data_IF_646713739441
#
_entry.id   IF_646713739441
#
_cell.length_a   1.000
_cell.length_b   1.000
_cell.length_c   1.000
_cell.angle_alpha   90.00
_cell.angle_beta   90.00
_cell.angle_gamma   90.00
#
_symmetry.space_group_name_H-M   'P 1'
#
loop_
_entity.id
_entity.type
_entity.pdbx_description
1 polymer ?
#
# COMPACT_ATOMS: atom_id res chain seq x y z
N UNK A 1 5.13 10.15 -4.47
CA UNK A 1 3.66 11.36 -4.33
C UNK A 1 3.60 11.74 -2.93
N UNK A 2 3.91 12.95 -3.05
CA UNK A 2 3.95 13.76 -1.45
C UNK A 2 2.25 13.33 -0.77
N UNK A 3 2.32 13.26 0.56
CA UNK A 3 1.32 12.81 1.30
C UNK A 3 1.28 13.18 2.78
N UNK A 4 -0.15 13.43 3.34
CA UNK A 4 -0.26 13.71 4.66
C UNK A 4 -1.03 12.30 5.51
N UNK A 5 -1.05 11.59 6.52
CA UNK A 5 -2.26 10.90 6.94
C UNK A 5 -3.10 11.94 7.43
N UNK A 6 -4.52 11.45 7.28
CA UNK A 6 -5.07 12.52 7.28
C UNK A 6 -6.28 11.94 8.83
N UNK A 7 -6.09 10.70 8.73
CA UNK A 7 -6.95 9.92 9.92
C UNK A 7 -6.56 8.36 9.54
N UNK A 8 -7.62 7.40 10.57
CA UNK A 8 -7.65 6.57 10.85
C UNK A 8 -9.17 5.66 11.15
N UNK A 9 -9.61 4.82 10.81
CA UNK A 9 -10.88 4.51 9.91
C UNK A 9 -11.36 3.03 11.36
N UNK A 10 -9.88 2.59 11.48
CA UNK A 10 -10.29 1.26 12.55
C UNK A 10 -8.59 0.93 13.30
N UNK A 11 -8.22 -0.51 13.89
CA UNK A 11 -7.11 -0.78 14.06
C UNK A 11 -6.16 -1.10 12.77
N UNK A 12 -4.82 -0.43 12.55
CA UNK A 12 -4.10 -0.63 11.38
C UNK A 12 -4.62 -0.24 10.16
N UNK A 13 -5.70 0.90 9.97
CA UNK A 13 -5.92 1.47 8.86
C UNK A 13 -5.96 2.84 8.64
N UNK A 14 -4.57 2.79 8.01
CA UNK A 14 -4.69 4.93 7.99
C UNK A 14 -5.59 5.48 6.72
N UNK A 15 -6.12 6.62 6.58
CA UNK A 15 -6.36 7.42 5.41
C UNK A 15 -5.55 8.09 5.19
N UNK A 16 -4.73 8.34 3.85
CA UNK A 16 -3.89 9.07 3.96
C UNK A 16 -4.34 10.50 2.75
N UNK A 17 -4.00 11.56 2.20
CA UNK A 17 -4.60 12.29 1.19
C UNK A 17 -2.35 12.75 0.15
N UNK A 18 -3.03 12.13 -1.11
CA UNK A 18 -1.72 12.08 -1.51
C UNK A 18 -1.54 13.33 -2.56
N UNK A 19 -1.05 13.73 -2.99
CA UNK A 19 -0.66 15.32 -3.61
C UNK A 19 -0.08 14.78 -4.88
N UNK A 20 -0.16 14.94 -6.24
CA UNK A 20 -0.11 14.97 -7.17
C UNK A 20 0.76 16.02 -7.75
N UNK A 21 0.01 16.86 -7.44
CA UNK A 21 0.50 18.59 -8.54
C UNK A 21 1.61 18.56 -7.16
N UNK A 22 2.75 17.89 -6.18
CA UNK A 22 3.22 18.41 -5.68
C UNK A 22 4.72 17.45 -5.93
N UNK A 23 4.25 16.62 -7.29
CA UNK A 23 5.95 16.01 -7.60
C UNK A 23 6.69 16.40 -8.63
N UNK A 24 7.59 16.43 -8.36
CA UNK A 24 8.78 17.05 -9.50
C UNK A 24 9.26 15.86 -10.49
N UNK A 25 8.65 16.39 -11.61
CA UNK A 25 8.92 15.31 -12.62
C UNK A 25 10.37 15.10 -13.48
N UNK A 26 11.30 16.38 -13.21
CA UNK A 26 12.83 16.24 -13.21
C UNK A 26 13.42 16.08 -12.34
N UNK A 27 13.01 15.50 -11.16
CA UNK A 27 13.68 14.86 -9.74
C UNK A 27 12.51 13.74 -9.08
N UNK A 28 12.05 13.00 -10.03
CA UNK A 28 10.77 12.04 -9.68
C UNK A 28 11.47 10.84 -8.29
N UNK A 29 13.10 10.64 -8.48
CA UNK A 29 13.64 10.52 -6.89
C UNK A 29 13.76 11.08 -5.39
N UNK A 30 13.07 12.53 -5.72
CA UNK A 30 12.62 13.32 -4.12
C UNK A 30 11.80 13.45 -4.02
N UNK A 31 11.22 12.56 -2.73
CA UNK A 31 9.78 13.33 -2.42
C UNK A 31 9.84 14.62 -1.40
N UNK A 32 9.20 15.71 -2.04
CA UNK A 32 8.85 17.10 -0.86
C UNK A 32 7.74 16.67 0.06
N UNK A 33 7.91 16.79 1.33
CA UNK A 33 7.13 17.06 2.00
C UNK A 33 6.22 18.09 2.14
N UNK A 34 5.11 18.04 2.18
CA UNK A 34 3.79 19.07 2.23
C UNK A 34 5.27 20.85 3.02
N UNK A 35 4.95 22.24 2.71
CA UNK A 35 5.32 23.05 3.17
C UNK A 35 4.38 23.23 4.68
N UNK A 36 5.40 24.62 5.80
CA UNK A 36 4.51 24.68 7.15
C UNK A 36 3.57 25.58 6.31
N UNK A 37 3.97 26.53 5.37
CA UNK A 37 2.27 27.08 4.70
C UNK A 37 1.27 26.11 4.28
N UNK A 38 1.81 24.84 3.57
CA UNK A 38 0.58 24.30 3.05
C UNK A 38 0.18 23.15 4.20
N UNK A 39 0.49 22.65 5.07
CA UNK A 39 0.04 22.29 5.76
C UNK A 39 -1.28 23.52 6.87
N UNK A 40 -0.66 25.12 7.11
CA UNK A 40 -1.43 25.62 7.23
C UNK A 40 -2.59 25.84 6.61
N UNK A 41 -2.67 25.87 5.55
CA UNK A 41 -3.95 25.92 4.31
C UNK A 41 -4.76 24.73 4.47
N UNK A 42 -4.09 23.49 4.31
CA UNK A 42 -4.59 22.24 4.39
C UNK A 42 -5.57 21.76 6.00
N UNK A 43 -5.20 22.60 6.57
CA UNK A 43 -6.08 22.33 8.06
C UNK A 43 -7.12 23.71 7.92
N UNK A 44 -6.57 25.01 7.76
CA UNK A 44 -7.51 26.34 7.98
C UNK A 44 -8.83 26.17 7.22
N UNK A 45 -7.94 26.05 5.37
CA UNK A 45 -9.10 26.51 4.37
C UNK A 45 -9.56 25.44 4.05
N UNK A 46 -9.37 23.84 4.64
CA UNK A 46 -9.88 22.85 3.88
C UNK A 46 -10.49 21.87 5.00
N UNK A 47 -9.39 21.25 5.83
CA UNK A 47 -10.28 20.39 7.28
C UNK A 47 -11.10 21.17 7.47
N UNK A 48 -10.90 22.10 8.52
CA UNK A 48 -11.96 22.75 9.11
C UNK A 48 -13.23 23.24 8.44
N UNK A 49 -12.73 23.75 7.51
CA UNK A 49 -14.11 24.21 6.57
C UNK A 49 -15.33 23.10 6.07
N UNK A 50 -14.59 22.32 5.83
CA UNK A 50 -15.11 20.80 5.36
C UNK A 50 -16.16 20.23 6.44
N UNK A 51 -15.31 20.16 7.68
CA UNK A 51 -16.17 19.96 8.92
C UNK A 51 -17.24 21.05 9.07
N UNK A 52 -16.80 22.18 8.92
CA UNK A 52 -17.83 23.59 9.33
C UNK A 52 -19.35 22.92 8.39
N UNK A 53 -18.70 22.81 7.49
CA UNK A 53 -20.23 22.51 6.14
C UNK A 53 -20.63 21.26 6.46
N UNK A 54 -20.40 20.29 6.99
CA UNK A 54 -20.92 18.81 7.04
C UNK A 54 -21.41 18.86 8.79
N UNK A 55 -21.05 19.48 9.64
CA UNK A 55 -21.03 19.79 11.14
C UNK A 55 -20.69 20.51 11.68
N UNK A 56 -21.77 21.73 11.36
CA UNK A 56 -21.90 22.70 12.03
C UNK A 56 -21.90 22.75 13.62
N UNK A 57 -22.34 21.75 13.90
CA UNK A 57 -22.70 22.08 15.51
C UNK A 57 -21.71 21.44 16.53
N UNK A 58 -20.81 20.73 15.38
CA UNK A 58 -19.64 20.06 16.21
C UNK A 58 -18.47 20.55 15.97
N UNK A 59 -17.89 21.66 14.99
CA UNK A 59 -17.12 22.35 14.73
C UNK A 59 -16.19 23.43 15.83
N UNK A 60 -16.94 23.42 16.50
CA UNK A 60 -16.40 23.90 18.15
C UNK A 60 -15.74 23.37 18.16
N UNK A 61 -15.50 22.04 18.69
CA UNK A 61 -14.78 20.89 19.22
C UNK A 61 -13.58 20.87 18.49
N UNK A 62 -13.42 20.97 17.45
CA UNK A 62 -11.95 21.40 16.54
C UNK A 62 -11.35 22.46 16.96
N UNK A 63 -10.11 22.58 16.51
CA UNK A 63 -9.10 23.71 17.02
C UNK A 63 -9.12 24.99 15.70
N UNK A 64 -8.74 26.22 16.37
CA UNK A 64 -9.26 27.08 15.58
C UNK A 64 -8.36 27.72 14.64
N UNK A 65 -7.49 26.71 14.87
CA UNK A 65 -5.96 27.19 13.46
C UNK A 65 -5.22 25.73 13.63
N UNK A 66 -4.51 25.65 12.50
CA UNK A 66 -2.92 25.08 12.41
C UNK A 66 -2.17 25.24 13.79
N UNK A 67 -2.41 26.60 13.58
CA UNK A 67 -1.39 27.20 14.55
C UNK A 67 -1.92 27.01 16.03
N UNK A 68 -3.24 27.10 16.58
CA UNK A 68 -3.53 27.02 17.74
C UNK A 68 -3.50 25.19 17.79
N UNK A 69 -3.65 24.50 17.33
CA UNK A 69 -3.16 23.21 17.61
C UNK A 69 -1.73 22.75 17.33
N UNK A 70 -0.80 23.20 16.81
CA UNK A 70 0.14 23.28 16.95
C UNK A 70 0.57 23.47 18.04
N UNK A 71 0.32 24.43 18.67
CA UNK A 71 0.83 25.00 20.36
C UNK A 71 0.42 23.66 21.24
N UNK A 72 -1.04 23.66 20.78
CA UNK A 72 -2.18 22.36 22.00
C UNK A 72 -1.19 21.28 21.92
N UNK A 73 -0.36 20.45 20.75
CA UNK A 73 -0.02 19.27 20.81
C UNK A 73 1.41 19.21 21.10
N UNK A 74 2.27 20.76 21.53
CA UNK A 74 3.44 20.60 21.82
C UNK A 74 3.65 20.87 23.33
N UNK A 75 4.61 19.48 23.70
CA UNK A 75 4.97 19.01 25.15
C UNK A 75 6.07 20.12 25.79
N UNK A 76 6.08 20.36 26.84
CA UNK A 76 7.45 21.15 27.57
C UNK A 76 8.79 20.63 27.50
N UNK A 77 8.71 19.54 26.67
CA UNK A 77 10.16 19.28 26.42
C UNK A 77 10.19 19.08 25.04
N UNK A 78 9.22 19.58 23.73
CA UNK A 78 8.95 19.57 22.76
C UNK A 78 9.01 18.91 21.98
N UNK A 79 8.16 17.76 22.72
CA UNK A 79 7.66 16.54 21.97
C UNK A 79 5.73 16.99 21.36
N UNK A 80 5.53 16.23 20.69
CA UNK A 80 4.51 16.27 19.91
C UNK A 80 3.26 15.26 19.94
N UNK A 81 2.07 15.56 20.68
CA UNK A 81 1.34 15.13 21.02
C UNK A 81 -0.06 14.87 20.63
N UNK A 82 -0.25 14.19 19.55
CA UNK A 82 -1.15 14.48 18.62
C UNK A 82 -2.93 13.87 19.48
N UNK A 83 -4.18 14.30 19.10
CA UNK A 83 -5.47 14.20 19.63
C UNK A 83 -6.04 13.39 18.82
N UNK A 84 -7.22 12.51 18.43
CA UNK A 84 -8.01 12.71 17.46
C UNK A 84 -8.90 13.31 17.34
N UNK A 85 -9.47 13.90 16.41
CA UNK A 85 -11.28 14.05 16.55
C UNK A 85 -11.91 13.06 15.48
N UNK A 86 -13.48 12.66 16.15
CA UNK A 86 -14.13 11.94 15.36
C UNK A 86 -14.78 12.62 14.46
N UNK A 87 -15.27 11.89 12.95
CA UNK A 87 -15.79 12.16 12.23
C UNK A 87 -16.88 10.92 11.99
N UNK A 88 -18.43 11.59 12.37
CA UNK A 88 -19.53 10.22 12.45
C UNK A 88 -19.54 9.67 10.88
N UNK A 89 -19.81 8.96 11.11
CA UNK A 89 -19.91 7.55 9.72
C UNK A 89 -20.65 8.26 9.05
N UNK A 90 -21.91 8.59 9.51
CA UNK A 90 -23.07 9.48 8.47
C UNK A 90 -22.85 10.65 7.98
N UNK A 91 -21.67 11.27 8.22
CA UNK A 91 -21.55 12.56 7.04
C UNK A 91 -20.13 12.41 6.56
N UNK A 92 -19.58 10.92 6.62
CA UNK A 92 -18.58 10.90 6.13
C UNK A 92 -18.23 11.04 4.31
N UNK A 93 -18.89 10.84 3.72
CA UNK A 93 -19.12 10.83 2.04
C UNK A 93 -18.93 12.15 2.14
N UNK A 94 -19.82 13.41 2.11
CA UNK A 94 -19.99 14.62 2.22
C UNK A 94 -18.72 15.30 2.72
N UNK A 95 -18.12 15.00 4.18
CA UNK A 95 -16.74 15.39 4.40
C UNK A 95 -15.36 15.18 3.72
N UNK A 96 -15.72 13.61 3.34
CA UNK A 96 -14.47 13.47 1.69
C UNK A 96 -14.49 14.39 0.72
N UNK A 97 -16.13 14.60 0.59
CA UNK A 97 -16.39 14.69 -0.65
C UNK A 97 -15.52 16.65 -1.23
N UNK A 98 -16.53 17.51 0.53
CA UNK A 98 -16.21 18.63 0.41
C UNK A 98 -14.01 19.13 0.72
N UNK A 99 -13.81 17.95 1.41
CA UNK A 99 -12.62 18.04 1.71
C UNK A 99 -11.70 18.24 0.39
N UNK A 100 -11.71 16.84 -0.50
CA UNK A 100 -11.09 17.49 -1.64
C UNK A 100 -11.35 18.28 -2.78
N UNK A 101 -12.73 18.81 -2.63
CA UNK A 101 -13.15 20.32 -3.24
C UNK A 101 -12.59 21.03 -2.84
N UNK A 102 -12.05 21.12 -1.51
CA UNK A 102 -11.58 22.64 -1.13
C UNK A 102 -9.70 22.02 -1.38
N UNK A 103 -9.37 21.34 -1.15
CA UNK A 103 -8.14 20.56 -1.33
C UNK A 103 -7.54 21.10 -3.01
N UNK A 104 -8.41 20.37 -3.91
CA UNK A 104 -8.33 20.52 -5.57
C UNK A 104 -8.65 21.77 -6.02
N UNK A 105 -8.91 22.71 -5.06
CA UNK A 105 -9.12 24.11 -5.51
C UNK A 105 -8.02 24.92 -5.34
N UNK A 106 -6.40 24.61 -4.79
CA UNK A 106 -5.27 24.76 -4.46
C UNK A 106 -4.55 24.29 -5.54
N UNK A 107 -3.94 25.29 -5.29
CA UNK A 107 -2.61 24.59 -6.27
C UNK A 107 -1.78 23.29 -6.83
N UNK A 108 -1.41 23.50 -5.13
CA UNK A 108 -0.72 22.46 -4.91
C UNK A 108 -1.59 21.15 -4.67
N UNK A 109 -2.75 21.08 -4.32
CA UNK A 109 -3.65 20.28 -4.54
C UNK A 109 -4.50 19.17 -5.33
N UNK A 110 -4.47 20.10 -6.82
CA UNK A 110 -4.55 19.33 -8.07
C UNK A 110 -4.69 17.94 -7.68
N UNK A 111 -5.69 17.37 -8.17
CA UNK A 111 -5.80 16.26 -8.39
C UNK A 111 -5.21 15.12 -6.93
N UNK A 112 -5.51 15.46 -6.14
CA UNK A 112 -5.50 14.93 -5.10
C UNK A 112 -6.93 14.07 -4.87
N UNK A 113 -6.05 12.68 -3.74
CA UNK A 113 -6.80 11.80 -3.87
C UNK A 113 -6.75 10.97 -2.41
N UNK A 114 -7.82 10.47 -2.11
CA UNK A 114 -8.07 9.72 -0.82
C UNK A 114 -6.38 8.55 -1.02
N UNK A 115 -6.43 7.92 -0.46
CA UNK A 115 -5.23 6.45 -0.28
C UNK A 115 -5.16 5.78 0.95
N UNK A 116 -5.90 4.36 1.30
CA UNK A 116 -6.12 3.44 2.47
C UNK A 116 -5.14 2.68 2.37
N UNK A 117 -4.24 3.00 3.20
CA UNK A 117 -3.13 2.22 4.11
C UNK A 117 -3.81 1.21 5.19
N UNK A 118 -3.60 -0.54 4.93
CA UNK A 118 -4.38 -0.93 5.79
C UNK A 118 -2.61 -1.94 6.24
N UNK A 119 -2.53 -2.07 7.62
CA UNK A 119 -0.89 -2.88 7.57
C UNK A 119 -1.29 -3.93 8.70
N UNK A 120 -0.45 -5.34 8.42
CA UNK A 120 -0.30 -6.32 9.38
C UNK A 120 -1.86 -7.26 9.28
N UNK A 121 -2.56 -6.76 7.95
CA UNK A 121 -3.74 -7.70 7.73
C UNK A 121 -3.36 -9.00 7.20
N UNK A 122 -2.12 -9.79 6.41
CA UNK A 122 -1.60 -10.40 6.12
C UNK A 122 -1.93 -12.02 7.17
N UNK A 123 -1.60 -11.60 8.08
CA UNK A 123 -2.01 -12.88 9.28
C UNK A 123 -3.74 -12.92 9.63
N UNK A 124 -4.55 -11.74 9.18
CA UNK A 124 -5.63 -12.03 9.34
C UNK A 124 -6.67 -13.15 8.20
N UNK A 125 -5.92 -13.31 7.25
CA UNK A 125 -7.06 -13.99 6.21
C UNK A 125 -6.29 -15.26 5.99
N UNK A 126 -5.52 -16.16 6.97
CA UNK A 126 -5.38 -16.99 6.25
C UNK A 126 -5.68 -17.81 5.98
N UNK A 127 -5.77 -18.84 4.48
CA UNK A 127 -6.23 -19.49 4.39
C UNK A 127 -5.47 -20.97 3.44
N UNK A 128 -6.12 -21.73 3.87
CA UNK A 128 -5.36 -23.26 2.89
C UNK A 128 -6.44 -23.60 2.06
N UNK A 129 -6.17 -23.84 1.01
CA UNK A 129 -6.57 -24.56 -0.62
C UNK A 129 -8.13 -24.75 -0.13
N UNK A 130 -9.30 -23.69 -0.66
CA UNK A 130 -10.63 -23.96 -0.04
C UNK A 130 -11.53 -22.61 0.12
N UNK A 131 -11.36 -21.89 0.44
CA UNK A 131 -11.53 -20.31 0.74
C UNK A 131 -11.07 -19.10 0.54
N UNK A 132 -10.13 -19.37 -0.85
CA UNK A 132 -9.91 -18.52 -1.29
C UNK A 132 -10.92 -16.89 -1.36
N UNK A 133 -11.85 -16.68 -1.74
CA UNK A 133 -12.75 -16.31 -2.56
C UNK A 133 -13.26 -15.31 -1.43
N UNK A 134 -13.35 -16.16 0.24
CA UNK A 134 -14.13 -15.69 1.32
C UNK A 134 -13.03 -14.84 1.67
N UNK A 135 -11.45 -15.18 1.83
CA UNK A 135 -10.69 -14.89 2.65
C UNK A 135 -10.53 -13.27 1.88
N UNK A 136 -10.27 -13.00 0.50
CA UNK A 136 -10.68 -11.61 -0.37
C UNK A 136 -11.59 -11.18 0.28
N UNK A 137 -12.84 -11.42 -0.05
CA UNK A 137 -14.07 -10.71 0.57
C UNK A 137 -14.23 -10.56 2.04
N UNK A 138 -13.47 -11.14 2.93
CA UNK A 138 -13.07 -10.87 4.57
C UNK A 138 -12.50 -9.71 4.39
N UNK A 139 -11.37 -9.64 3.51
CA UNK A 139 -9.84 -8.39 3.78
C UNK A 139 -10.96 -6.92 3.11
N UNK A 140 -11.57 -7.13 1.91
CA UNK A 140 -12.06 -6.34 1.17
C UNK A 140 -13.57 -5.71 1.96
N UNK A 141 -13.92 -6.22 2.61
CA UNK A 141 -15.12 -5.84 3.84
C UNK A 141 -14.91 -4.15 4.59
N UNK A 142 -13.52 -3.90 4.88
CA UNK A 142 -13.13 -2.74 4.98
C UNK A 142 -13.70 -1.33 4.46
N UNK A 143 -13.39 -1.41 3.08
CA UNK A 143 -14.00 -0.76 1.78
C UNK A 143 -14.82 -0.90 1.22
N UNK A 144 -15.79 -1.72 1.77
CA UNK A 144 -17.07 -1.59 1.13
C UNK A 144 -17.32 -1.93 -0.62
N UNK A 145 -16.56 -3.00 -0.78
CA UNK A 145 -16.32 -3.64 -2.20
C UNK A 145 -17.46 -3.74 -3.26
N UNK A 146 -18.14 -3.41 -2.80
CA UNK A 146 -19.19 -3.17 -3.71
C UNK A 146 -19.53 -1.67 -4.67
N UNK A 147 -18.75 -1.14 -3.24
CA UNK A 147 -19.49 0.46 -3.96
C UNK A 147 -17.97 0.77 -4.94
N UNK A 148 -17.14 0.27 -4.60
CA UNK A 148 -15.66 1.09 -5.26
C UNK A 148 -14.72 0.05 -6.29
N UNK A 149 -15.22 -1.25 -6.24
CA UNK A 149 -13.81 -1.97 -7.11
C UNK A 149 -14.73 -2.27 -8.69
N UNK A 150 -14.34 -1.38 -9.45
CA UNK A 150 -14.39 -1.90 -10.25
C UNK A 150 -13.22 -2.69 -11.10
N UNK A 151 -13.47 -4.07 -11.27
CA UNK A 151 -12.13 -5.41 -11.03
C UNK A 151 -11.19 -4.48 -12.45
N UNK A 152 -11.75 -4.14 -13.27
CA UNK A 152 -10.90 -3.75 -14.48
C UNK A 152 -9.71 -2.91 -14.31
N UNK A 153 -10.17 -1.96 -13.33
CA UNK A 153 -8.88 -0.81 -12.39
C UNK A 153 -8.17 -1.70 -11.47
N UNK A 154 -8.00 -3.40 -11.30
CA UNK A 154 -7.31 -3.72 -10.26
C UNK A 154 -6.52 -4.61 -10.73
N UNK A 155 -4.81 -4.52 -10.01
CA UNK A 155 -4.13 -6.15 -10.18
C UNK A 155 -4.13 -6.53 -8.68
N UNK A 156 -3.97 -8.02 -8.92
CA UNK A 156 -3.94 -8.41 -7.49
C UNK A 156 -2.45 -8.98 -7.33
N UNK A 157 -1.40 -8.53 -6.73
CA UNK A 157 -0.34 -9.08 -6.35
C UNK A 157 -0.29 -10.31 -4.96
N UNK A 158 -0.27 -11.72 -5.59
CA UNK A 158 -0.37 -12.94 -4.92
C UNK A 158 1.04 -13.29 -4.27
N UNK A 159 1.06 -13.37 -3.17
CA UNK A 159 2.00 -13.85 -2.48
C UNK A 159 1.91 -15.37 -2.22
N UNK A 160 2.60 -16.36 -2.52
CA UNK A 160 2.49 -17.96 -2.00
C UNK A 160 4.12 -17.92 -1.34
N UNK A 161 4.05 -18.92 -0.25
CA UNK A 161 4.90 -19.27 0.72
C UNK A 161 5.05 -20.48 0.93
N UNK A 162 6.33 -20.93 0.58
CA UNK A 162 6.48 -22.75 0.14
C UNK A 162 7.59 -22.76 2.02
N UNK A 163 7.63 -24.15 2.75
CA UNK A 163 7.87 -24.43 3.67
C UNK A 163 8.07 -26.11 3.22
N UNK A 164 9.16 -26.47 4.30
CA UNK A 164 9.12 -27.75 4.56
C UNK A 164 9.93 -27.90 5.97
N UNK A 165 9.60 -28.73 6.95
CA UNK A 165 9.87 -29.14 8.20
C UNK A 165 11.53 -29.15 8.45
N UNK A 166 12.14 -28.64 8.89
CA UNK A 166 13.42 -28.74 8.90
C UNK A 166 14.41 -29.30 7.84
N UNK A 167 14.16 -28.18 6.75
CA UNK A 167 14.55 -28.04 5.60
C UNK A 167 14.75 -26.27 5.26
N UNK A 168 15.68 -25.98 4.41
CA UNK A 168 16.20 -24.56 3.81
C UNK A 168 15.70 -24.98 2.68
N UNK A 169 14.55 -24.17 2.06
CA UNK A 169 14.16 -24.81 0.44
C UNK A 169 15.08 -23.27 -0.41
N UNK A 170 15.56 -23.41 -1.50
CA UNK A 170 16.19 -22.46 -2.62
C UNK A 170 15.29 -22.99 -3.75
N UNK A 171 15.34 -22.02 -4.80
CA UNK A 171 14.84 -21.99 -6.33
C UNK A 171 16.34 -22.07 -7.07
N UNK A 172 15.78 -23.61 -7.39
CA UNK A 172 16.84 -23.93 -8.37
C UNK A 172 16.58 -23.40 -9.56
N UNK A 173 17.71 -22.84 -10.10
CA UNK A 173 17.82 -21.96 -11.81
C UNK A 173 17.35 -23.06 -13.10
N UNK A 174 17.59 -24.22 -13.17
CA UNK A 174 17.44 -24.89 -13.99
C UNK A 174 16.16 -25.27 -13.90
N UNK A 175 15.50 -25.62 -12.90
CA UNK A 175 13.69 -25.49 -12.78
C UNK A 175 12.59 -24.69 -12.45
N UNK A 176 13.40 -23.26 -13.06
CA UNK A 176 12.01 -22.04 -13.05
C UNK A 176 10.94 -22.43 -13.91
N UNK A 177 11.43 -22.90 -15.55
CA UNK A 177 10.60 -22.96 -16.31
C UNK A 177 9.09 -24.28 -15.34
N UNK A 178 9.53 -24.71 -14.22
CA UNK A 178 8.57 -25.51 -14.07
C UNK A 178 7.02 -24.80 -13.21
N UNK A 179 7.86 -23.98 -12.32
CA UNK A 179 7.24 -22.44 -11.90
C UNK A 179 6.30 -22.01 -13.07
N UNK A 180 6.95 -21.26 -14.20
CA UNK A 180 6.79 -20.36 -15.16
C UNK A 180 5.17 -21.95 -15.54
N UNK A 181 5.60 -22.35 -16.00
CA UNK A 181 4.64 -24.07 -16.74
C UNK A 181 3.12 -24.06 -15.98
N UNK A 182 3.68 -23.89 -14.68
CA UNK A 182 2.52 -24.48 -13.63
C UNK A 182 1.56 -23.05 -13.28
N UNK A 183 2.16 -22.44 -13.02
CA UNK A 183 1.81 -20.95 -13.02
C UNK A 183 0.74 -20.30 -14.07
N UNK A 184 1.46 -20.19 -15.18
CA UNK A 184 1.08 -19.64 -16.47
C UNK A 184 0.24 -21.12 -17.26
N UNK A 185 0.18 -21.84 -17.00
CA UNK A 185 -0.42 -23.20 -17.47
C UNK A 185 -0.06 -22.94 -19.11
N UNK A 186 1.37 -23.28 -19.31
CA UNK A 186 2.01 -23.30 -20.59
C UNK A 186 2.06 -24.38 -21.03
N UNK A 187 2.67 -25.00 -22.31
CA UNK A 187 2.99 -26.05 -22.89
C UNK A 187 4.42 -26.04 -22.37
N UNK A 188 5.50 -27.29 -22.50
CA UNK A 188 6.72 -27.94 -21.86
C UNK A 188 7.80 -26.80 -22.52
N UNK A 189 7.27 -26.73 -24.04
CA UNK A 189 8.20 -26.05 -25.28
C UNK A 189 8.00 -24.42 -24.23
N UNK A 190 7.21 -23.45 -24.54
CA UNK A 190 5.93 -22.36 -24.11
C UNK A 190 6.72 -22.04 -22.98
N UNK A 191 7.38 -22.92 -21.75
CA UNK A 191 7.85 -22.40 -20.50
C UNK A 191 9.19 -22.46 -20.38
N UNK A 192 9.92 -23.39 -21.22
CA UNK A 192 11.72 -23.46 -21.57
C UNK A 192 11.57 -22.29 -21.96
N UNK A 193 10.85 -22.01 -23.46
CA UNK A 193 11.26 -20.28 -24.30
C UNK A 193 10.98 -18.92 -23.16
N UNK A 194 10.14 -19.15 -22.49
CA UNK A 194 10.36 -18.63 -21.39
C UNK A 194 11.11 -17.50 -20.67
N UNK A 195 11.92 -18.99 -20.12
CA UNK A 195 13.08 -18.46 -19.13
C UNK A 195 14.21 -18.36 -20.28
N UNK A 196 14.21 -18.00 -21.29
CA UNK A 196 15.46 -17.64 -22.46
C UNK A 196 14.81 -16.37 -22.87
N UNK A 197 13.56 -15.78 -22.72
CA UNK A 197 13.24 -14.55 -23.26
C UNK A 197 13.85 -13.12 -22.47
N UNK A 198 13.99 -12.32 -23.26
CA UNK A 198 14.68 -10.77 -22.86
C UNK A 198 13.88 -10.42 -21.66
N UNK A 199 12.26 -10.96 -21.29
CA UNK A 199 11.60 -10.43 -20.02
C UNK A 199 11.92 -11.19 -19.06
N UNK A 200 12.60 -12.07 -18.66
CA UNK A 200 12.98 -13.15 -17.86
C UNK A 200 14.28 -12.73 -17.43
N UNK A 201 14.50 -12.07 -15.79
CA UNK A 201 15.48 -11.82 -15.23
C UNK A 201 15.95 -12.64 -14.22
N UNK A 202 17.01 -13.60 -14.06
CA UNK A 202 17.88 -14.18 -12.53
C UNK A 202 17.78 -13.34 -11.43
N UNK A 203 17.58 -13.72 -10.33
CA UNK A 203 18.63 -13.16 -8.56
C UNK A 203 19.27 -13.71 -8.62
N UNK A 204 20.64 -13.88 -8.69
CA UNK A 204 21.41 -14.97 -8.14
C UNK A 204 21.58 -14.88 -6.87
N UNK A 205 21.64 -15.81 -6.02
CA UNK A 205 21.57 -15.88 -4.67
C UNK A 205 22.64 -16.25 -4.10
N UNK A 206 23.80 -15.01 -3.55
CA UNK A 206 25.40 -15.60 -3.02
C UNK A 206 26.34 -16.25 -4.11
N UNK A 207 25.96 -15.63 -5.12
CA UNK A 207 26.69 -15.72 -6.42
C UNK A 207 26.48 -17.76 -6.84
N UNK A 208 25.75 -18.12 -6.32
CA UNK A 208 25.17 -19.41 -6.51
C UNK A 208 24.94 -19.50 -8.23
N UNK A 209 25.68 -19.86 -9.00
CA UNK A 209 24.96 -19.93 -10.22
C UNK A 209 23.62 -20.84 -10.34
N UNK A 210 23.98 -21.42 -9.57
CA UNK A 210 22.76 -23.07 -9.80
C UNK A 210 21.26 -22.85 -8.89
N UNK A 211 21.78 -22.09 -7.85
CA UNK A 211 20.36 -21.34 -7.33
C UNK A 211 20.14 -20.01 -7.24
N UNK A 212 18.60 -19.62 -7.73
CA UNK A 212 18.62 -18.12 -8.06
C UNK A 212 17.27 -18.12 -7.76
N UNK A 213 16.80 -16.73 -7.81
CA UNK A 213 15.17 -16.23 -7.71
C UNK A 213 15.31 -16.11 -9.20
N UNK A 214 13.90 -15.55 -9.62
CA UNK A 214 13.55 -15.03 -10.80
C UNK A 214 12.97 -13.91 -11.02
N UNK A 215 12.59 -12.68 -11.82
CA UNK A 215 11.39 -12.20 -12.45
C UNK A 215 11.21 -12.44 -14.00
N UNK A 216 10.09 -12.29 -14.02
CA UNK A 216 9.42 -11.99 -15.51
C UNK A 216 8.29 -11.15 -15.24
N UNK A 217 8.25 -10.46 -16.50
CA UNK A 217 7.04 -9.79 -17.27
C UNK A 217 6.55 -10.40 -18.11
N UNK A 218 5.30 -11.19 -18.03
CA UNK A 218 4.57 -11.93 -19.10
C UNK A 218 4.02 -11.23 -20.21
N UNK A 219 4.55 -11.87 -21.35
CA UNK A 219 4.17 -11.24 -22.69
C UNK A 219 2.64 -11.59 -22.91
N UNK A 220 1.70 -10.87 -23.37
CA UNK A 220 0.61 -11.03 -24.16
C UNK A 220 0.31 -12.41 -24.80
N UNK A 221 1.21 -13.22 -25.48
CA UNK A 221 0.91 -14.53 -25.76
C UNK A 221 1.21 -15.35 -24.67
N UNK A 222 1.95 -15.11 -23.48
CA UNK A 222 2.05 -15.90 -22.44
C UNK A 222 1.34 -15.91 -21.36
N UNK A 223 -0.26 -14.76 -21.43
CA UNK A 223 -1.03 -14.57 -20.40
C UNK A 223 -1.47 -15.33 -20.96
N UNK A 224 -1.94 -15.92 -21.64
CA UNK A 224 -3.85 -16.77 -22.19
C UNK A 224 -4.83 -16.18 -21.26
N UNK A 225 -5.41 -17.16 -20.75
CA UNK A 225 -6.76 -17.12 -19.92
C UNK A 225 -5.96 -16.69 -18.45
N UNK A 226 -4.78 -16.65 -17.89
CA UNK A 226 -4.84 -16.57 -16.60
C UNK A 226 -4.53 -15.15 -15.68
N UNK A 227 -3.97 -14.35 -17.17
CA UNK A 227 -4.25 -12.66 -16.65
C UNK A 227 -2.94 -12.43 -15.81
N UNK A 228 -2.07 -13.30 -15.87
CA UNK A 228 -0.82 -13.08 -15.11
C UNK A 228 0.12 -11.86 -15.45
N UNK A 229 0.33 -10.94 -15.40
CA UNK A 229 1.25 -10.23 -15.99
C UNK A 229 2.32 -9.76 -15.42
N UNK A 230 2.82 -10.39 -14.58
CA UNK A 230 4.23 -10.63 -13.74
C UNK A 230 4.72 -11.74 -12.61
N UNK A 231 5.40 -12.07 -12.43
CA UNK A 231 5.93 -13.33 -11.12
C UNK A 231 7.27 -13.26 -11.31
N UNK A 232 7.44 -13.64 -10.01
CA UNK A 232 8.53 -13.22 -9.35
C UNK A 232 8.36 -14.64 -8.62
N UNK A 233 9.88 -15.11 -7.91
CA UNK A 233 10.30 -16.34 -6.73
C UNK A 233 11.18 -15.50 -6.77
N UNK A 234 11.38 -15.67 -5.33
CA UNK A 234 12.46 -14.97 -4.67
C UNK A 234 12.72 -15.96 -3.20
N UNK A 235 13.84 -15.73 -2.64
CA UNK A 235 14.45 -16.58 -1.81
C UNK A 235 13.93 -15.83 -0.41
N UNK A 236 13.54 -15.99 0.72
CA UNK A 236 13.10 -15.12 1.72
C UNK A 236 14.20 -14.93 2.89
N UNK A 237 15.35 -15.18 2.74
CA UNK A 237 16.56 -15.08 3.55
C UNK A 237 15.99 -13.96 4.07
N UNK A 238 15.95 -13.93 4.96
CA UNK A 238 16.08 -12.75 6.42
C UNK A 238 17.48 -13.00 7.11
N UNK A 239 18.39 -12.70 7.03
CA UNK A 239 19.91 -12.84 7.72
C UNK A 239 19.45 -12.41 9.11
N UNK A 240 20.15 -13.11 10.02
CA UNK A 240 19.99 -12.74 11.35
C UNK A 240 20.07 -11.17 11.79
N UNK A 241 21.18 -10.81 10.83
CA UNK A 241 21.71 -9.13 10.49
C UNK A 241 20.69 -8.42 10.71
N UNK A 242 19.27 -8.78 10.26
CA UNK A 242 18.08 -8.05 9.78
C UNK A 242 17.33 -7.84 11.20
N UNK A 243 17.25 -8.06 12.18
CA UNK A 243 16.92 -7.91 13.56
C UNK A 243 17.73 -7.65 14.84
N UNK A 244 19.12 -6.66 14.07
CA UNK A 244 19.68 -5.85 15.02
C UNK A 244 19.15 -5.24 15.86
N UNK A 245 17.49 -4.54 15.80
CA UNK A 245 16.83 -4.05 16.78
C UNK A 245 15.50 -4.97 17.73
N UNK A 246 15.80 -6.46 17.04
CA UNK A 246 14.81 -7.36 18.03
C UNK A 246 13.60 -7.75 17.59
N UNK A 247 12.82 -8.61 17.42
CA UNK A 247 11.52 -8.87 17.51
C UNK A 247 10.68 -9.54 18.27
N UNK A 248 11.94 -9.56 18.60
CA UNK A 248 11.58 -10.28 20.84
C UNK A 248 12.49 -10.00 21.60
N UNK A 249 12.06 -8.56 22.49
CA UNK A 249 12.42 -8.29 23.60
C UNK A 249 11.72 -9.39 24.43
N UNK A 250 12.64 -10.39 24.77
CA UNK A 250 12.58 -11.13 26.41
C UNK A 250 12.33 -10.59 27.18
N UNK A 251 11.84 -10.62 28.26
CA UNK A 251 11.83 -9.90 29.35
C UNK A 251 12.40 -10.84 30.33
#
# INVERSE_FOLDING_TARGET
>A
IPNAALGTVTQRHIVRIMFPALVNLDQPARVHPLTQEQHTELYNDCIRLAIYAVLPGEAGHWPQSYRAEYNRIRGRDGTLKFGTQQVPDNVLDDFGTELLRRIRAKTWGQNAFFFHQIRGARGTTQHVSGGRADALERLLRIFAPEAFIEPSHWHVDIGLEFQALGRVLWWRTDAHWRILKSSLRLSHEDAIGATQSARYSRDLACQLSDVSGFRMEVGSRLRGDTGIVYIQAYNTEKTPTYLLDGRYKTK
#
